data_IF_541079519072
#
_entry.id   IF_541079519072
#
_cell.length_a   1.000
_cell.length_b   1.000
_cell.length_c   1.000
_cell.angle_alpha   90.00
_cell.angle_beta   90.00
_cell.angle_gamma   90.00
#
_symmetry.space_group_name_H-M   'P 1'
#
loop_
_entity.id
_entity.type
_entity.pdbx_description
1 polymer ?
#
# COMPACT_ATOMS: atom_id res chain seq x y z
N UNK A 1 -11.34 -8.76 -38.23
CA UNK A 1 -10.19 -9.69 -38.08
C UNK A 1 -10.44 -9.12 -36.29
N UNK A 2 -11.09 -9.78 -35.75
CA UNK A 2 -11.58 -9.79 -33.80
C UNK A 2 -10.36 -10.36 -33.36
N UNK A 3 -9.29 -9.59 -32.60
CA UNK A 3 -8.40 -10.46 -31.37
C UNK A 3 -9.19 -10.67 -30.34
N UNK A 4 -9.29 -11.89 -29.87
CA UNK A 4 -9.58 -12.21 -28.55
C UNK A 4 -8.90 -11.81 -27.38
N UNK A 5 -9.32 -10.56 -26.37
CA UNK A 5 -8.47 -10.61 -25.42
C UNK A 5 -8.33 -11.73 -24.52
N UNK A 6 -7.29 -12.32 -24.42
CA UNK A 6 -7.54 -13.30 -23.33
C UNK A 6 -6.71 -12.89 -22.50
N UNK A 7 -6.63 -13.20 -21.31
CA UNK A 7 -6.29 -12.62 -19.77
C UNK A 7 -4.93 -13.48 -19.71
N UNK A 8 -3.91 -12.42 -20.20
CA UNK A 8 -2.57 -12.82 -19.61
C UNK A 8 -1.75 -13.30 -18.55
N UNK A 9 -2.92 -13.30 -17.26
CA UNK A 9 -2.53 -14.47 -16.24
C UNK A 9 -2.80 -15.74 -16.51
N UNK A 10 -4.24 -16.46 -17.00
CA UNK A 10 -3.93 -17.52 -17.74
C UNK A 10 -2.29 -17.64 -19.00
N UNK A 11 -2.32 -17.01 -19.50
CA UNK A 11 -1.00 -17.17 -20.53
C UNK A 11 0.42 -17.16 -19.62
N UNK A 12 0.60 -16.85 -18.46
CA UNK A 12 2.01 -16.76 -17.95
C UNK A 12 1.59 -17.77 -16.64
N UNK A 13 0.27 -18.41 -16.57
CA UNK A 13 0.20 -19.28 -15.66
C UNK A 13 -0.67 -19.97 -16.01
N UNK A 14 -0.37 -21.21 -17.43
CA UNK A 14 -1.16 -21.81 -17.61
C UNK A 14 -1.02 -23.50 -16.96
N UNK A 15 -2.36 -23.67 -16.75
CA UNK A 15 -2.48 -24.60 -15.34
C UNK A 15 -2.25 -26.47 -15.77
N UNK A 16 -0.89 -26.50 -16.82
CA UNK A 16 -0.16 -27.80 -16.68
C UNK A 16 0.99 -27.73 -16.33
N UNK A 17 2.26 -26.14 -16.87
CA UNK A 17 3.57 -25.97 -16.67
C UNK A 17 4.12 -25.76 -15.30
N UNK A 18 3.86 -26.87 -14.42
CA UNK A 18 4.90 -26.51 -13.17
C UNK A 18 6.06 -27.05 -13.69
N UNK A 19 6.58 -26.26 -14.71
CA UNK A 19 7.91 -26.64 -15.50
C UNK A 19 9.07 -25.43 -14.75
N UNK A 20 9.19 -25.60 -13.52
CA UNK A 20 10.00 -25.78 -12.69
C UNK A 20 11.14 -24.27 -12.80
N UNK A 21 10.75 -23.37 -12.09
CA UNK A 21 11.70 -22.47 -11.40
C UNK A 21 12.29 -23.13 -10.95
N UNK A 22 13.81 -22.70 -10.65
CA UNK A 22 14.76 -23.83 -10.07
C UNK A 22 14.70 -23.63 -8.49
N UNK A 23 15.08 -24.62 -7.99
CA UNK A 23 14.85 -24.71 -6.41
C UNK A 23 15.27 -23.23 -5.51
N UNK A 24 15.98 -22.73 -6.35
CA UNK A 24 16.97 -21.34 -5.39
C UNK A 24 15.67 -20.69 -5.67
N UNK A 25 15.44 -20.27 -6.78
CA UNK A 25 14.36 -19.41 -6.78
C UNK A 25 12.92 -19.28 -6.25
N UNK A 26 12.20 -20.51 -5.91
CA UNK A 26 11.43 -21.21 -5.14
C UNK A 26 11.49 -21.25 -3.94
N UNK A 27 12.86 -21.13 -3.18
CA UNK A 27 13.03 -21.38 -1.81
C UNK A 27 13.24 -19.24 -1.28
N UNK A 28 13.31 -18.57 -2.36
CA UNK A 28 13.27 -16.94 -2.24
C UNK A 28 12.42 -16.57 -2.35
N UNK A 29 11.72 -16.66 -3.24
CA UNK A 29 10.05 -16.69 -3.30
C UNK A 29 9.18 -17.13 -1.95
N UNK A 30 9.53 -18.13 -1.46
CA UNK A 30 8.99 -18.95 -0.05
C UNK A 30 9.48 -17.76 1.08
N UNK A 31 10.62 -17.64 1.30
CA UNK A 31 11.33 -16.50 2.15
C UNK A 31 10.44 -15.25 1.99
N UNK A 32 10.75 -15.00 1.15
CA UNK A 32 9.79 -13.49 0.84
C UNK A 32 8.43 -13.40 1.04
N UNK A 33 7.33 -14.55 1.06
CA UNK A 33 6.12 -14.56 0.94
C UNK A 33 5.80 -15.38 2.44
N UNK A 34 6.50 -15.26 3.15
CA UNK A 34 6.69 -15.58 4.54
C UNK A 34 7.14 -14.64 5.24
N UNK A 35 8.09 -14.27 4.56
CA UNK A 35 8.32 -12.32 5.49
C UNK A 35 7.15 -11.37 4.99
N UNK A 36 6.54 -11.55 4.49
CA UNK A 36 5.46 -10.73 4.02
C UNK A 36 4.38 -10.92 4.70
N UNK A 37 4.03 -12.57 4.48
CA UNK A 37 2.94 -13.08 5.66
C UNK A 37 3.23 -12.32 7.33
N UNK A 38 4.14 -12.39 7.99
CA UNK A 38 4.36 -11.98 9.16
C UNK A 38 4.00 -10.78 9.63
N UNK A 39 5.08 -9.66 7.94
CA UNK A 39 4.84 -8.72 8.43
C UNK A 39 3.09 -7.92 8.37
N UNK A 40 2.28 -8.81 7.55
CA UNK A 40 1.32 -8.16 7.36
C UNK A 40 0.03 -8.73 9.01
N UNK A 41 0.49 -9.55 9.34
CA UNK A 41 -0.04 -10.49 10.59
C UNK A 41 0.28 -9.47 12.17
N UNK A 42 1.59 -8.74 11.93
CA UNK A 42 1.98 -8.12 12.91
C UNK A 42 0.76 -6.85 13.17
N UNK A 43 0.64 -6.22 11.68
CA UNK A 43 -0.17 -5.11 11.70
C UNK A 43 -1.99 -5.32 11.70
N UNK A 44 -2.31 -6.65 11.85
CA UNK A 44 -3.34 -6.79 12.48
C UNK A 44 -3.80 -6.33 14.15
N UNK A 45 -4.63 -5.88 14.32
CA UNK A 45 -5.33 -4.91 15.74
C UNK A 45 -5.52 -5.95 16.54
N UNK A 46 -4.84 -6.08 17.37
CA UNK A 46 -4.99 -6.95 18.71
C UNK A 46 -6.05 -6.48 19.64
N UNK A 47 -7.03 -7.27 20.20
CA UNK A 47 -8.29 -7.69 21.10
C UNK A 47 -8.03 -6.52 22.46
N UNK A 48 -6.89 -5.87 22.50
CA UNK A 48 -6.47 -4.96 23.78
C UNK A 48 -6.19 -3.63 23.38
N UNK A 49 -6.53 -3.32 21.99
CA UNK A 49 -7.01 -2.18 21.40
C UNK A 49 -7.94 -1.92 21.40
N UNK A 50 -8.92 -1.99 22.96
CA UNK A 50 -10.33 -2.29 22.79
C UNK A 50 -11.02 -0.79 22.09
N UNK A 51 -10.40 0.30 22.05
CA UNK A 51 -11.32 1.35 21.86
C UNK A 51 -11.95 1.31 19.83
N UNK A 52 -11.09 0.60 19.46
CA UNK A 52 -11.48 -0.23 17.87
C UNK A 52 -10.97 1.40 17.08
N UNK A 53 -10.37 2.24 17.15
CA UNK A 53 -9.83 2.81 16.64
C UNK A 53 -8.52 2.61 16.00
N UNK A 54 -8.22 3.28 14.65
CA UNK A 54 -6.56 3.07 14.33
C UNK A 54 -5.84 4.14 14.92
N UNK A 55 -4.88 3.89 15.56
CA UNK A 55 -3.92 4.74 16.21
C UNK A 55 -2.86 4.70 15.62
N UNK A 56 -2.50 6.54 15.87
CA UNK A 56 -1.17 6.92 14.92
C UNK A 56 0.05 5.69 15.29
N UNK A 57 0.19 5.14 16.56
CA UNK A 57 1.18 4.14 16.31
C UNK A 57 0.96 2.75 15.81
N UNK A 58 -0.53 2.42 15.60
CA UNK A 58 -0.55 1.74 13.93
C UNK A 58 -0.16 2.30 12.62
N UNK A 59 -0.59 3.13 12.61
CA UNK A 59 0.06 4.40 11.32
C UNK A 59 1.58 4.08 11.38
N UNK A 60 2.51 4.28 12.20
CA UNK A 60 3.67 4.53 12.30
C UNK A 60 4.16 3.08 11.81
N UNK A 61 3.96 1.68 12.59
CA UNK A 61 3.89 0.06 12.55
C UNK A 61 4.16 -0.16 11.01
N UNK A 62 2.63 0.61 10.45
CA UNK A 62 2.25 0.10 9.23
C UNK A 62 3.27 0.67 8.19
N UNK A 63 3.64 2.53 8.25
CA UNK A 63 4.46 2.71 7.46
C UNK A 63 5.93 1.77 7.51
N UNK A 64 6.55 1.80 8.73
CA UNK A 64 7.83 0.76 8.94
C UNK A 64 7.74 -0.30 8.76
N UNK A 65 6.88 -1.14 8.38
CA UNK A 65 6.18 -2.61 7.81
C UNK A 65 6.15 -2.18 6.33
N UNK A 66 6.01 -1.38 5.65
CA UNK A 66 6.15 -0.66 4.43
C UNK A 66 7.50 -0.65 4.03
N UNK A 67 8.72 0.29 5.07
CA UNK A 67 9.68 0.30 4.44
C UNK A 67 10.40 -0.54 4.28
N UNK A 68 10.24 -1.88 5.64
CA UNK A 68 11.21 -3.35 5.79
C UNK A 68 10.88 -4.38 4.48
N UNK A 69 9.20 -4.36 3.84
CA UNK A 69 9.20 -4.73 2.93
C UNK A 69 9.49 -4.52 1.40
N UNK A 70 9.75 -3.03 1.41
CA UNK A 70 10.27 -2.46 -0.44
C UNK A 70 11.78 -2.79 0.33
N UNK A 71 12.67 -2.64 1.15
CA UNK A 71 14.04 -2.94 0.78
C UNK A 71 14.00 -4.22 1.32
N UNK A 72 13.07 -5.30 1.48
CA UNK A 72 13.20 -6.83 1.02
C UNK A 72 13.01 -7.12 -0.06
N UNK A 73 12.06 -6.17 -1.28
CA UNK A 73 11.91 -6.86 -2.54
C UNK A 73 13.44 -5.90 -3.44
N UNK A 74 13.55 -4.87 -2.77
CA UNK A 74 15.01 -4.43 -3.39
C UNK A 74 15.69 -4.75 -3.60
N UNK A 75 15.93 -5.81 -2.12
CA UNK A 75 17.33 -6.72 -2.16
C UNK A 75 17.12 -7.93 -3.28
N UNK A 76 15.48 -8.44 -3.61
CA UNK A 76 15.59 -9.67 -3.79
C UNK A 76 15.35 -9.18 -5.28
N UNK A 77 15.81 -7.57 -6.27
CA UNK A 77 15.44 -7.66 -7.26
C UNK A 77 17.08 -7.47 -7.38
N UNK A 78 18.15 -6.58 -6.32
CA UNK A 78 19.28 -6.55 -6.67
C UNK A 78 20.85 -7.09 -6.60
N UNK A 79 20.21 -8.25 -5.56
CA UNK A 79 21.21 -9.48 -5.20
C UNK A 79 20.68 -10.47 -4.82
N UNK A 80 19.46 -10.89 -5.34
CA UNK A 80 19.42 -12.12 -5.13
C UNK A 80 19.26 -12.98 -6.89
N UNK A 81 18.67 -11.94 -7.48
CA UNK A 81 18.09 -11.95 -9.14
C UNK A 81 19.06 -11.35 -9.80
N UNK A 82 19.98 -10.57 -9.99
CA UNK A 82 20.98 -10.19 -10.51
C UNK A 82 20.37 -9.83 -11.84
N UNK A 83 19.34 -9.30 -11.84
CA UNK A 83 17.95 -8.75 -12.99
C UNK A 83 18.99 -7.62 -13.54
N UNK A 84 19.12 -7.43 -14.86
CA UNK A 84 19.51 -6.03 -15.21
C UNK A 84 18.03 -4.80 -14.82
N UNK A 85 17.63 -4.10 -14.05
CA UNK A 85 16.37 -3.27 -14.20
C UNK A 85 16.62 -2.82 -15.81
N UNK A 86 15.77 -3.72 -16.40
CA UNK A 86 14.97 -3.96 -17.66
C UNK A 86 14.09 -2.51 -18.38
N UNK A 87 13.95 -2.13 -19.22
CA UNK A 87 12.90 -1.18 -19.33
C UNK A 87 11.63 -1.22 -19.02
N UNK A 88 11.29 -2.76 -18.16
CA UNK A 88 10.02 -3.08 -17.79
C UNK A 88 9.88 -2.19 -16.36
N UNK A 89 11.09 -1.86 -15.59
CA UNK A 89 10.64 -1.27 -14.54
C UNK A 89 10.54 0.58 -14.72
N UNK A 90 11.20 0.98 -15.75
CA UNK A 90 10.75 2.06 -15.83
C UNK A 90 9.62 2.87 -16.47
N UNK A 91 8.96 1.84 -16.97
CA UNK A 91 7.22 2.23 -17.19
C UNK A 91 6.23 2.05 -16.22
N UNK A 92 6.37 0.79 -15.65
CA UNK A 92 5.14 0.45 -14.87
C UNK A 92 5.31 0.74 -13.43
N UNK A 93 6.57 0.89 -13.39
CA UNK A 93 6.89 1.18 -11.91
C UNK A 93 6.85 3.11 -11.73
N UNK A 94 6.99 4.15 -12.90
CA UNK A 94 6.91 5.44 -12.88
C UNK A 94 5.23 5.58 -13.29
N UNK A 95 4.07 5.20 -13.53
CA UNK A 95 2.59 5.47 -13.39
C UNK A 95 2.49 5.04 -11.95
N UNK A 96 2.74 4.22 -11.54
CA UNK A 96 2.56 3.51 -9.95
C UNK A 96 2.56 4.12 -9.24
N UNK A 97 4.23 4.64 -9.26
CA UNK A 97 5.26 5.54 -7.96
C UNK A 97 4.59 6.72 -8.53
N UNK A 98 4.04 7.77 -9.14
CA UNK A 98 3.58 8.68 -9.77
C UNK A 98 2.39 9.16 -8.94
N UNK A 99 1.36 8.23 -8.71
CA UNK A 99 -0.19 8.44 -8.40
C UNK A 99 0.48 8.22 -6.94
N UNK A 100 1.10 7.00 -6.29
CA UNK A 100 1.82 7.06 -4.95
C UNK A 100 1.86 8.15 -4.19
N UNK A 101 3.21 8.94 -4.54
CA UNK A 101 3.58 9.92 -4.64
C UNK A 101 2.25 11.15 -4.40
N UNK A 102 1.63 11.45 -5.33
CA UNK A 102 0.27 12.14 -5.27
C UNK A 102 -0.64 11.91 -3.78
N UNK A 103 -0.41 10.51 -3.70
CA UNK A 103 -1.38 10.15 -1.86
C UNK A 103 -0.32 10.41 -1.18
N UNK A 104 1.13 10.93 -1.03
CA UNK A 104 2.13 10.95 0.05
C UNK A 104 1.80 12.46 -0.19
N UNK A 105 1.67 13.15 -0.79
CA UNK A 105 1.50 14.51 -0.70
C UNK A 105 0.34 14.97 0.06
N UNK A 106 -0.63 14.37 -0.33
CA UNK A 106 -1.95 14.30 0.27
C UNK A 106 -1.71 13.86 1.71
N UNK A 107 -1.07 12.84 2.09
CA UNK A 107 -1.15 13.00 3.68
C UNK A 107 0.10 14.12 3.91
N UNK A 108 0.74 14.17 3.47
CA UNK A 108 1.86 15.50 3.80
C UNK A 108 1.07 16.71 4.52
N UNK A 109 0.41 17.37 3.32
CA UNK A 109 -0.25 18.44 2.98
C UNK A 109 -1.51 18.53 4.77
N UNK A 110 -2.09 17.14 4.93
CA UNK A 110 -2.93 16.89 5.62
C UNK A 110 -2.16 17.37 7.12
N UNK A 111 -0.85 16.72 6.86
CA UNK A 111 -0.64 16.26 8.42
C UNK A 111 0.00 17.90 8.53
N UNK A 112 0.43 18.41 7.39
CA UNK A 112 0.81 20.34 7.44
C UNK A 112 -0.33 21.42 8.31
N UNK A 113 -1.74 21.10 7.47
CA UNK A 113 -2.78 21.80 8.02
C UNK A 113 -3.03 21.12 9.79
N UNK A 114 -3.24 20.01 10.01
CA UNK A 114 -2.93 19.59 11.70
C UNK A 114 -2.54 20.35 12.73
N UNK A 115 -0.89 20.10 12.23
CA UNK A 115 -0.80 20.87 13.08
C UNK A 115 -0.43 22.17 12.85
N UNK A 116 -0.91 23.32 11.73
CA UNK A 116 -1.05 24.66 11.61
C UNK A 116 -2.47 24.66 12.79
N UNK A 117 -2.99 24.19 12.47
CA UNK A 117 -4.58 24.03 13.59
C UNK A 117 -3.81 23.63 15.18
N UNK A 118 -3.37 23.11 15.16
CA UNK A 118 -2.37 22.81 16.71
C UNK A 118 -2.06 24.03 17.19
N UNK A 119 -1.10 24.87 16.50
CA UNK A 119 -0.71 25.93 16.33
C UNK A 119 -1.52 26.89 16.66
N UNK A 120 -2.43 27.65 16.14
CA UNK A 120 -3.46 28.01 16.09
C UNK A 120 -4.31 27.83 18.22
N UNK A 121 -4.35 26.64 17.97
CA UNK A 121 -4.96 26.32 19.66
C UNK A 121 -4.11 26.26 20.44
N UNK A 122 -2.53 26.31 20.93
CA UNK A 122 -2.03 26.83 21.41
C UNK A 122 -1.76 28.56 21.75
N UNK A 123 -2.12 28.73 20.90
CA UNK A 123 -2.03 30.87 20.59
C UNK A 123 -3.35 31.01 21.11
N UNK A 124 -4.36 30.24 21.06
CA UNK A 124 -5.65 30.85 21.33
C UNK A 124 -5.86 30.43 23.25
N UNK A 125 -4.74 29.33 23.72
CA UNK A 125 -4.63 29.28 24.94
C UNK A 125 -3.26 29.93 25.50
N UNK A 126 -2.42 30.73 25.39
CA UNK A 126 -1.47 30.71 25.37
C UNK A 126 -1.51 31.54 26.68
N UNK A 127 -2.60 32.78 26.69
CA UNK A 127 -2.88 33.19 27.94
C UNK A 127 -3.90 32.45 28.71
N UNK A 128 -3.99 31.82 30.61
CA UNK A 128 -4.60 31.48 31.24
C UNK A 128 -5.86 32.58 31.55
N UNK A 129 -5.30 33.58 31.28
CA UNK A 129 -6.25 35.01 32.40
C UNK A 129 -7.44 35.62 31.21
N UNK A 130 -7.15 35.09 29.61
CA UNK A 130 -7.78 36.18 28.62
C UNK A 130 -7.95 34.46 27.39
N UNK A 131 -9.16 33.88 27.76
CA UNK A 131 -9.29 32.94 26.08
C UNK A 131 -9.87 33.83 25.14
N UNK A 132 -8.59 33.89 23.91
CA UNK A 132 -9.14 34.53 22.80
C UNK A 132 -10.46 33.99 21.90
N UNK A 133 -11.74 34.44 22.01
CA UNK A 133 -12.80 33.73 21.72
C UNK A 133 -12.43 34.18 19.69
N UNK A 134 -11.99 34.65 19.19
CA UNK A 134 -11.52 34.72 18.16
C UNK A 134 -10.37 34.01 17.54
N UNK A 135 -9.34 33.40 18.20
CA UNK A 135 -8.75 32.82 18.07
C UNK A 135 -8.93 31.22 18.23
N UNK A 136 -9.90 30.82 18.88
CA UNK A 136 -10.72 29.30 19.07
C UNK A 136 -11.50 29.61 17.79
N UNK A 137 -12.34 30.82 17.31
CA UNK A 137 -13.23 30.92 16.18
C UNK A 137 -12.35 30.40 14.56
N UNK A 138 -10.99 31.03 14.87
CA UNK A 138 -9.97 30.99 13.61
C UNK A 138 -9.67 29.20 13.79
N UNK A 139 -9.12 28.55 14.62
CA UNK A 139 -8.92 27.71 14.99
C UNK A 139 -10.30 26.56 14.23
N UNK A 140 -11.14 26.77 14.99
CA UNK A 140 -12.23 26.32 14.48
C UNK A 140 -12.66 26.26 13.12
N UNK A 141 -12.77 27.73 12.37
CA UNK A 141 -12.68 27.63 10.56
C UNK A 141 -11.57 26.59 10.14
N UNK A 142 -10.69 26.89 10.75
CA UNK A 142 -9.29 26.04 9.85
C UNK A 142 -9.48 24.75 10.33
N UNK A 143 -9.90 24.02 11.55
CA UNK A 143 -10.41 22.82 11.50
C UNK A 143 -11.44 22.30 10.66
N UNK A 144 -12.12 22.95 10.53
CA UNK A 144 -13.35 22.97 9.88
C UNK A 144 -13.21 22.55 8.47
N UNK A 145 -12.33 23.50 7.67
CA UNK A 145 -12.10 23.87 6.33
C UNK A 145 -10.94 21.89 6.21
N UNK A 146 -11.70 21.50 4.63
CA UNK A 146 -11.25 20.16 4.56
C UNK A 146 -10.47 20.43 3.54
N UNK A 147 -8.97 19.09 3.44
CA UNK A 147 -8.30 19.24 2.88
C UNK A 147 -8.94 18.44 1.37
N UNK A 148 -8.52 19.05 0.10
CA UNK A 148 -9.39 18.36 -1.07
C UNK A 148 -8.51 17.50 -1.55
N UNK A 149 -6.75 17.65 -1.55
CA UNK A 149 -5.99 16.38 -1.52
C UNK A 149 -6.56 15.39 -1.19
N UNK A 150 -6.61 15.37 0.24
CA UNK A 150 -7.04 13.84 0.89
C UNK A 150 -8.47 13.18 0.49
N UNK A 151 -9.72 14.09 0.10
CA UNK A 151 -11.07 13.58 -0.50
C UNK A 151 -10.78 13.29 -1.77
N UNK A 152 -9.55 13.40 -2.35
CA UNK A 152 -8.98 12.56 -3.96
C UNK A 152 -8.32 11.93 -3.60
N UNK A 153 -7.95 11.13 -2.32
CA UNK A 153 -7.19 10.07 -2.13
C UNK A 153 -7.69 8.74 -2.40
N UNK A 154 -9.38 8.68 -2.17
CA UNK A 154 -9.77 7.29 -2.75
C UNK A 154 -10.39 7.09 -3.97
N UNK A 155 -10.58 8.28 -5.35
CA UNK A 155 -10.51 7.76 -6.29
C UNK A 155 -8.95 7.15 -6.61
N UNK A 156 -7.86 7.95 -6.18
CA UNK A 156 -6.70 7.84 -7.00
C UNK A 156 -6.16 6.02 -6.39
N UNK A 157 -6.59 5.91 -4.93
CA UNK A 157 -6.03 4.38 -5.11
C UNK A 157 -7.09 3.73 -5.41
N UNK A 158 -8.62 3.44 -5.96
CA UNK A 158 -9.06 3.07 -6.39
C UNK A 158 -8.57 2.92 -7.71
N UNK A 159 -8.29 3.47 -8.66
CA UNK A 159 -7.73 3.52 -10.19
C UNK A 159 -6.66 2.93 -9.97
N UNK A 160 -5.76 2.94 -8.64
CA UNK A 160 -4.43 2.12 -8.82
C UNK A 160 -5.10 0.53 -8.33
N UNK A 161 -6.12 0.49 -7.84
CA UNK A 161 -6.59 -0.86 -7.54
C UNK A 161 -6.69 -1.55 -8.52
N UNK A 162 -7.90 -0.66 -9.63
CA UNK A 162 -8.01 -1.24 -10.98
C UNK A 162 -7.23 -1.27 -11.82
N UNK A 163 -6.18 -0.88 -11.86
CA UNK A 163 -5.09 -0.97 -12.81
C UNK A 163 -4.37 -2.37 -11.99
N UNK A 164 -4.10 -2.54 -10.64
CA UNK A 164 -3.66 -3.75 -10.66
C UNK A 164 -4.60 -5.24 -10.86
N UNK A 165 -5.96 -4.60 -11.58
CA UNK A 165 -6.73 -5.93 -11.44
C UNK A 165 -6.64 -5.73 -13.36
N UNK A 166 -5.95 -5.10 -13.95
CA UNK A 166 -6.23 -4.89 -15.36
C UNK A 166 -5.02 -5.86 -15.79
N UNK A 167 -5.07 -5.87 -17.03
CA UNK A 167 -4.03 -6.88 -17.86
C UNK A 167 -3.10 -6.65 -18.45
N UNK A 168 -2.68 -4.95 -18.30
CA UNK A 168 -1.80 -3.89 -18.94
C UNK A 168 -0.32 -4.53 -18.35
N UNK A 169 0.23 -4.47 -17.18
CA UNK A 169 1.32 -5.38 -16.50
C UNK A 169 1.97 -6.21 -16.63
N UNK A 170 0.72 -7.47 -17.66
CA UNK A 170 1.86 -8.76 -17.49
C UNK A 170 1.12 -9.05 -19.15
N UNK A 171 0.71 -7.82 -20.16
CA UNK A 171 0.86 -7.99 -21.58
C UNK A 171 2.25 -7.66 -22.05
N UNK A 172 3.18 -6.88 -21.65
CA UNK A 172 4.18 -6.85 -21.65
C UNK A 172 5.12 -7.82 -22.03
N UNK A 173 5.17 -8.85 -21.08
CA UNK A 173 6.21 -9.97 -20.72
C UNK A 173 5.49 -11.20 -21.99
N UNK A 174 4.34 -11.07 -22.32
CA UNK A 174 4.20 -11.77 -23.72
C UNK A 174 5.24 -11.82 -25.04
N UNK A 175 5.37 -10.37 -24.78
CA UNK A 175 5.64 -10.01 -26.67
C UNK A 175 7.44 -9.74 -26.58
N UNK A 176 7.74 -10.06 -25.17
CA UNK A 176 9.46 -10.50 -24.83
C UNK A 176 9.69 -12.12 -25.16
N UNK A 177 8.72 -12.65 -24.81
CA UNK A 177 8.82 -14.35 -24.87
C UNK A 177 9.35 -14.52 -26.18
N UNK A 178 9.14 -14.28 -26.79
CA UNK A 178 10.11 -14.66 -27.86
C UNK A 178 11.41 -14.34 -28.15
N UNK A 179 12.31 -14.26 -27.36
CA UNK A 179 13.59 -14.13 -27.93
C UNK A 179 14.42 -14.49 -26.22
N UNK A 180 13.80 -14.06 -25.04
CA UNK A 180 14.53 -14.27 -23.73
C UNK A 180 14.75 -15.82 -23.39
N UNK A 181 16.40 -15.87 -22.80
CA UNK A 181 16.58 -17.54 -21.99
C UNK A 181 15.69 -17.69 -21.21
N UNK A 182 15.31 -19.24 -20.83
CA UNK A 182 14.71 -19.42 -19.81
C UNK A 182 14.76 -19.08 -18.12
N UNK A 183 15.79 -18.74 -17.91
CA UNK A 183 16.19 -18.34 -16.76
C UNK A 183 15.61 -16.85 -16.54
N UNK A 184 15.88 -16.17 -17.13
CA UNK A 184 15.66 -14.70 -16.99
C UNK A 184 13.53 -14.69 -16.73
N UNK A 185 13.30 -15.31 -17.41
CA UNK A 185 11.47 -15.66 -17.82
C UNK A 185 11.16 -16.01 -16.20
N UNK A 186 11.78 -17.43 -15.65
CA UNK A 186 11.78 -17.46 -13.81
C UNK A 186 12.21 -16.20 -12.85
N UNK A 187 12.20 -15.59 -13.65
CA UNK A 187 13.09 -14.20 -12.04
C UNK A 187 12.15 -13.61 -12.75
N UNK A 188 11.97 -13.23 -13.45
CA UNK A 188 10.70 -12.03 -13.99
C UNK A 188 9.37 -11.97 -13.35
N UNK A 189 9.48 -13.55 -13.80
CA UNK A 189 8.18 -14.25 -12.91
C UNK A 189 7.89 -14.58 -11.64
N UNK A 190 8.99 -14.60 -10.73
CA UNK A 190 9.14 -14.12 -9.33
C UNK A 190 8.60 -12.66 -8.92
N UNK A 191 9.75 -12.23 -9.79
CA UNK A 191 9.27 -10.48 -9.14
C UNK A 191 8.08 -10.20 -9.34
N UNK A 192 7.44 -10.61 -10.31
CA UNK A 192 5.83 -10.16 -10.77
C UNK A 192 5.26 -10.71 -9.45
N UNK A 193 5.48 -11.64 -8.85
CA UNK A 193 4.78 -12.39 -7.83
C UNK A 193 4.99 -11.42 -6.40
N UNK A 194 5.86 -11.27 -6.06
CA UNK A 194 6.41 -10.97 -4.83
C UNK A 194 5.68 -9.00 -5.00
N UNK A 195 6.27 -8.40 -6.27
CA UNK A 195 5.73 -7.44 -6.16
C UNK A 195 4.44 -6.96 -6.37
N UNK A 196 3.53 -8.29 -6.72
CA UNK A 196 2.50 -8.10 -5.93
C UNK A 196 1.70 -7.57 -5.32
N UNK A 197 2.42 -8.67 -3.68
CA UNK A 197 1.92 -8.64 -2.76
C UNK A 197 2.50 -7.68 -2.12
N UNK A 198 3.96 -6.76 -2.19
CA UNK A 198 4.10 -5.51 -1.87
C UNK A 198 2.96 -4.24 -2.24
N UNK A 199 2.56 -4.24 -3.49
CA UNK A 199 1.25 -3.56 -4.21
C UNK A 199 0.40 -3.78 -3.64
N UNK A 200 -0.14 -4.83 -3.13
CA UNK A 200 -1.47 -5.42 -1.98
C UNK A 200 -1.16 -4.82 -0.81
N UNK A 201 -0.42 -4.84 -0.28
CA UNK A 201 0.09 -4.11 0.96
C UNK A 201 0.01 -3.08 1.19
N UNK A 202 0.64 -2.39 -0.05
CA UNK A 202 0.85 -0.37 -0.13
C UNK A 202 -0.77 -0.23 -0.26
N UNK A 203 -1.20 -0.07 -1.25
CA UNK A 203 -2.40 0.30 -1.07
C UNK A 203 -3.45 0.03 0.10
N UNK A 204 -3.42 -0.99 0.01
CA UNK A 204 -4.10 -1.29 1.42
C UNK A 204 -3.97 -0.21 2.57
N UNK A 205 -2.70 -0.21 2.78
CA UNK A 205 -2.26 0.52 3.80
C UNK A 205 -2.72 1.98 3.97
N UNK A 206 -3.02 2.63 2.78
CA UNK A 206 -2.90 3.87 2.02
C UNK A 206 -4.11 3.97 2.02
N UNK A 207 -4.96 3.31 1.90
CA UNK A 207 -6.63 3.34 2.23
C UNK A 207 -7.08 3.73 2.94
N UNK A 208 -5.99 2.78 4.00
CA UNK A 208 -6.30 2.65 5.91
C UNK A 208 -6.51 4.31 6.07
N UNK A 209 -5.08 4.81 5.60
CA UNK A 209 -4.64 6.29 5.52
C UNK A 209 -5.13 6.91 5.65
N UNK A 210 -6.11 7.30 3.73
CA UNK A 210 -7.12 8.33 3.53
C UNK A 210 -8.31 8.08 4.16
N UNK A 211 -8.88 7.30 4.62
CA UNK A 211 -10.01 6.63 5.08
C UNK A 211 -9.61 8.04 6.88
N UNK A 212 -8.60 7.60 7.56
CA UNK A 212 -8.22 8.05 8.70
C UNK A 212 -8.09 9.34 8.62
N UNK A 213 -7.25 10.00 7.74
CA UNK A 213 -7.12 11.21 7.46
C UNK A 213 -8.36 11.78 6.95
N UNK A 214 -9.21 11.28 6.27
CA UNK A 214 -10.57 12.13 5.94
C UNK A 214 -11.79 12.32 6.26
N UNK A 215 -11.40 11.33 8.24
CA UNK A 215 -12.75 11.12 8.70
C UNK A 215 -14.01 9.87 7.94
N UNK A 216 -13.74 9.34 6.46
CA UNK A 216 -14.76 8.51 5.68
C UNK A 216 -14.02 7.11 5.66
N UNK A 217 -14.67 6.14 6.33
CA UNK A 217 -14.56 5.09 5.93
C UNK A 217 -14.71 4.50 4.32
N UNK A 218 -15.44 5.22 3.27
CA UNK A 218 -15.54 5.19 2.32
C UNK A 218 -14.17 5.10 1.36
N UNK A 219 -13.27 5.60 1.98
CA UNK A 219 -11.73 5.14 1.57
C UNK A 219 -10.93 3.73 1.70
N UNK A 220 -11.74 3.44 2.72
CA UNK A 220 -11.49 2.04 3.17
C UNK A 220 -10.94 1.05 1.33
N UNK A 221 -10.41 0.22 1.09
CA UNK A 221 -10.47 -0.51 0.13
C UNK A 221 -10.57 -2.13 0.34
N UNK A 222 -11.30 -2.47 -0.40
CA UNK A 222 -11.16 -4.29 -0.13
C UNK A 222 -10.18 -4.81 -1.63
N UNK A 223 -9.15 -5.54 -1.40
CA UNK A 223 -8.28 -5.99 -2.53
C UNK A 223 -9.04 -7.20 -2.34
N UNK A 224 -9.30 -7.76 -3.29
CA UNK A 224 -9.27 -9.24 -3.25
C UNK A 224 -8.24 -9.78 -3.97
N UNK A 225 -7.67 -10.57 -3.90
CA UNK A 225 -6.21 -11.61 -4.45
C UNK A 225 -7.08 -12.48 -5.69
N UNK A 226 -6.17 -11.95 -6.90
CA UNK A 226 -6.16 -12.83 -7.91
C UNK A 226 -6.62 -13.76 -7.67
N UNK A 227 -7.00 -15.14 -8.37
CA UNK A 227 -7.59 -16.17 -8.69
C UNK A 227 -6.24 -16.88 -9.78
N UNK A 228 -5.85 -16.44 -10.03
CA UNK A 228 -4.58 -16.55 -11.01
C UNK A 228 -3.24 -17.13 -10.24
N UNK A 229 -3.27 -16.13 -9.02
CA UNK A 229 -2.52 -15.84 -8.27
C UNK A 229 -1.94 -17.46 -7.81
N UNK A 230 -3.26 -18.26 -7.03
CA UNK A 230 -3.52 -18.96 -6.19
C UNK A 230 -3.74 -20.15 -7.47
N UNK A 231 -3.70 -20.26 -8.43
CA UNK A 231 -3.58 -21.65 -9.61
C UNK A 231 -1.98 -21.76 -9.63
N UNK A 232 -1.18 -20.93 -9.18
CA UNK A 232 0.22 -21.34 -9.21
C UNK A 232 0.95 -21.82 -7.91
N UNK A 233 -0.05 -22.21 -6.78
CA UNK A 233 0.32 -22.41 -5.58
C UNK A 233 -0.21 -21.85 -4.48
N UNK A 234 -0.22 -22.17 -3.32
CA UNK A 234 -0.75 -21.47 -2.61
C UNK A 234 -0.11 -19.98 -2.09
N UNK A 235 -0.72 -18.83 -1.90
CA UNK A 235 -0.32 -17.93 -1.64
C UNK A 235 -0.15 -17.50 -0.14
N UNK A 236 1.42 -17.88 0.74
CA UNK A 236 0.98 -17.75 2.06
C UNK A 236 0.52 -17.02 2.77
N UNK A 237 0.82 -15.76 2.01
CA UNK A 237 0.29 -14.13 3.02
C UNK A 237 -1.05 -13.82 2.75
N UNK A 238 -2.10 -14.51 2.08
CA UNK A 238 -3.38 -14.08 1.62
C UNK A 238 -4.04 -13.98 2.81
N UNK A 239 -4.27 -15.40 3.68
CA UNK A 239 -5.06 -15.68 4.53
C UNK A 239 -4.31 -14.16 5.89
N UNK A 240 -3.02 -14.05 6.25
CA UNK A 240 -2.73 -12.72 6.71
C UNK A 240 -3.89 -11.25 6.45
N UNK A 241 -3.70 -11.24 5.23
CA UNK A 241 -4.18 -10.28 4.66
C UNK A 241 -5.79 -10.22 4.62
N UNK A 242 -6.27 -11.25 4.15
CA UNK A 242 -8.26 -11.47 4.67
C UNK A 242 -8.49 -10.63 6.00
N UNK A 243 -7.60 -11.48 7.15
CA UNK A 243 -7.40 -11.06 8.09
C UNK A 243 -7.79 -9.70 8.43
N UNK A 244 -6.39 -9.09 8.24
CA UNK A 244 -6.26 -7.69 8.28
C UNK A 244 -7.21 -7.03 8.09
N UNK A 245 -7.94 -7.49 6.46
CA UNK A 245 -8.85 -6.27 6.03
C UNK A 245 -9.97 -6.84 6.93
N UNK A 246 -10.57 -7.88 7.28
CA UNK A 246 -11.86 -8.06 8.09
C UNK A 246 -11.66 -7.51 9.24
N UNK A 247 -10.37 -7.13 9.92
CA UNK A 247 -10.55 -6.68 11.55
C UNK A 247 -10.62 -5.22 10.91
N UNK A 248 -10.07 -4.67 10.39
CA UNK A 248 -10.14 -2.99 10.23
C UNK A 248 -11.21 -2.72 9.64
N UNK A 249 -12.00 -3.20 8.29
CA UNK A 249 -13.39 -2.96 8.36
C UNK A 249 -14.54 -3.36 9.02
N UNK A 250 -14.34 -4.09 9.94
CA UNK A 250 -15.49 -4.48 10.95
C UNK A 250 -14.72 -3.45 12.30
N UNK A 251 -14.09 -2.62 12.47
CA UNK A 251 -13.55 -2.03 13.20
C UNK A 251 -14.72 -0.40 13.00
N UNK A 252 -15.18 -0.40 14.15
CA UNK A 252 -16.07 0.82 14.18
C UNK A 252 -15.77 2.45 13.98
N UNK A 253 -14.89 2.55 14.45
CA UNK A 253 -14.13 3.85 14.41
C UNK A 253 -12.94 3.49 14.12
N UNK A 254 -12.63 3.54 12.54
CA UNK A 254 -11.20 4.23 11.71
C UNK A 254 -11.10 5.61 11.84
N UNK A 255 -11.95 6.39 12.59
CA UNK A 255 -12.70 7.77 12.25
C UNK A 255 -11.76 9.02 13.22
N UNK A 256 -10.66 8.56 13.90
CA UNK A 256 -9.76 9.20 14.88
C UNK A 256 -8.31 8.64 15.18
N UNK A 257 -8.06 9.67 14.10
CA UNK A 257 -6.29 9.65 14.42
C UNK A 257 -6.04 10.55 15.82
N UNK A 258 -5.69 9.80 17.02
CA UNK A 258 -4.77 10.83 18.23
C UNK A 258 -3.76 11.90 17.52
N UNK A 259 -4.49 13.19 17.36
CA UNK A 259 -3.30 14.19 16.39
C UNK A 259 -2.56 15.03 16.71
N UNK A 260 -2.30 14.25 18.58
CA UNK A 260 -0.75 14.18 19.29
C UNK A 260 0.34 13.89 18.37
N UNK A 261 0.41 13.05 18.16
CA UNK A 261 1.67 11.89 16.99
C UNK A 261 2.26 11.91 16.10
N UNK A 262 1.45 13.03 15.15
CA UNK A 262 1.15 12.87 13.73
C UNK A 262 2.71 13.63 12.85
N UNK A 263 2.85 14.78 13.90
CA UNK A 263 4.16 15.44 13.11
C UNK A 263 5.44 14.45 12.84
N UNK A 264 5.72 13.44 13.74
CA UNK A 264 7.09 13.09 14.02
C UNK A 264 7.64 11.51 12.60
N UNK A 265 6.14 11.45 12.21
CA UNK A 265 5.99 10.46 11.68
C UNK A 265 6.25 10.24 10.15
N UNK A 266 6.75 11.19 9.43
CA UNK A 266 7.22 11.88 7.82
C UNK A 266 9.14 12.61 7.88
N UNK A 267 9.00 13.00 9.36
CA UNK A 267 10.38 14.00 9.12
C UNK A 267 11.82 12.43 9.55
N UNK A 268 11.20 11.67 9.23
CA UNK A 268 12.53 10.38 9.90
C UNK A 268 12.32 9.24 9.12
N UNK A 269 11.40 9.19 8.00
CA UNK A 269 11.18 8.09 7.41
C UNK A 269 11.61 8.38 5.83
N UNK A 270 13.14 8.33 5.34
CA UNK A 270 13.92 8.55 4.31
C UNK A 270 15.38 8.91 4.56
#
# INVERSE_FOLDING_TARGET
MFFSCGNPFKALFPKKNNACMSSHLVSLLNNFETSLRVSIAELVPKDDDKNGFITVSWMIQAMHSLCEIHQCISTLMTTDVDLPVSDMEESMYADISSKLLEVCNAFTSELARLNHGNMLLKFAFSDPDEVSLSHIDCWRQHMASKNPRIENCGEVLSNLVESMSDDHDLHGLKKKVNKKKKKQYEEEKLLMRALYGVKAKTLYIFSVFAAAFSGSSENILYINIRKEMKEEGEVPWEQAFMELQNVIMNTPQVLRVERKQVINMFLNSC
#
